data_IF_563212268216
#
_entry.id   IF_563212268216
#
_cell.length_a   1.000
_cell.length_b   1.000
_cell.length_c   1.000
_cell.angle_alpha   90.00
_cell.angle_beta   90.00
_cell.angle_gamma   90.00
#
_symmetry.space_group_name_H-M   'P 1'
#
loop_
_entity.id
_entity.type
_entity.pdbx_description
1 polymer ?
#
# COMPACT_ATOMS: atom_id res chain seq x y z
N UNK A 1 2.04 45.80 25.82
CA UNK A 1 1.28 45.35 25.27
C UNK A 1 1.33 44.46 23.97
N UNK A 2 1.45 42.89 24.55
CA UNK A 2 1.39 41.58 23.77
C UNK A 2 0.19 41.48 23.70
N UNK A 3 -0.80 40.84 22.67
CA UNK A 3 -2.00 40.52 22.69
C UNK A 3 -1.99 38.78 22.39
N UNK A 4 -2.75 38.57 23.84
CA UNK A 4 -2.90 36.78 23.92
C UNK A 4 -4.17 36.67 22.82
N UNK A 5 -4.21 36.05 21.72
CA UNK A 5 -4.81 35.19 20.95
C UNK A 5 -5.06 34.01 21.60
N UNK A 6 -6.17 34.06 22.43
CA UNK A 6 -7.09 32.83 22.47
C UNK A 6 -7.97 32.92 21.70
N UNK A 7 -7.58 31.35 20.83
CA UNK A 7 -8.29 30.26 19.97
C UNK A 7 -9.24 30.13 20.91
N UNK A 8 -10.66 29.44 20.74
CA UNK A 8 -11.60 28.93 21.29
C UNK A 8 -11.62 27.59 20.49
N UNK A 9 -11.09 26.29 20.92
CA UNK A 9 -11.96 25.31 20.45
C UNK A 9 -13.59 25.01 20.83
N UNK A 10 -13.63 25.29 19.68
CA UNK A 10 -15.47 24.46 19.58
C UNK A 10 -15.20 23.15 18.85
N UNK A 11 -15.92 22.33 19.25
CA UNK A 11 -15.60 20.65 19.12
C UNK A 11 -17.29 20.56 18.23
N UNK A 12 -17.11 20.71 17.06
CA UNK A 12 -17.53 20.66 15.75
C UNK A 12 -18.43 18.80 15.88
N UNK A 13 -19.96 19.36 15.67
CA UNK A 13 -20.70 18.24 15.49
C UNK A 13 -20.63 17.34 14.30
N UNK A 14 -21.04 15.99 14.46
CA UNK A 14 -21.35 14.86 13.28
C UNK A 14 -22.04 15.45 12.69
N UNK A 15 -22.39 17.01 11.83
CA UNK A 15 -23.03 17.37 11.01
C UNK A 15 -22.06 18.01 9.86
N UNK A 16 -21.21 18.50 10.35
CA UNK A 16 -20.28 19.47 9.94
C UNK A 16 -19.29 18.53 9.63
N UNK A 17 -19.15 17.63 9.57
CA UNK A 17 -17.93 16.28 9.04
C UNK A 17 -18.55 16.18 7.48
N UNK A 18 -20.07 16.11 7.20
CA UNK A 18 -20.46 15.80 5.78
C UNK A 18 -20.17 17.09 4.46
N UNK A 19 -20.96 18.23 5.29
CA UNK A 19 -20.72 19.72 4.27
C UNK A 19 -19.69 20.01 4.30
N UNK A 20 -18.43 19.74 5.09
CA UNK A 20 -16.81 19.91 4.87
C UNK A 20 -16.29 19.89 3.58
N UNK A 21 -16.99 18.68 2.69
CA UNK A 21 -16.25 17.54 2.01
C UNK A 21 -16.60 18.09 0.53
N UNK A 22 -17.70 19.46 0.62
CA UNK A 22 -18.11 19.46 -0.87
C UNK A 22 -17.13 20.54 -0.79
N UNK A 23 -16.05 20.09 -2.01
CA UNK A 23 -15.86 20.97 -3.37
C UNK A 23 -13.84 20.80 -2.93
N UNK A 24 -12.90 20.35 -4.27
CA UNK A 24 -11.84 19.75 -4.32
C UNK A 24 -11.37 18.23 -3.30
N UNK A 25 -11.52 17.35 -3.89
CA UNK A 25 -10.34 16.42 -2.81
C UNK A 25 -9.02 16.80 -2.75
N UNK A 26 -9.19 17.38 -1.39
CA UNK A 26 -8.24 16.86 -0.54
C UNK A 26 -8.97 15.13 -0.35
N UNK A 27 -7.59 14.62 -0.79
CA UNK A 27 -7.50 13.09 -0.45
C UNK A 27 -8.56 12.62 1.06
N UNK A 28 -8.87 11.33 1.34
CA UNK A 28 -9.68 11.43 2.65
C UNK A 28 -8.42 10.99 3.34
N UNK A 29 -6.99 10.58 2.94
CA UNK A 29 -5.63 10.34 3.39
C UNK A 29 -5.56 11.54 4.25
N UNK A 30 -5.65 12.85 3.38
CA UNK A 30 -5.08 13.62 3.87
C UNK A 30 -6.16 14.25 4.89
N UNK A 31 -7.19 14.07 4.99
CA UNK A 31 -8.68 14.03 6.12
C UNK A 31 -8.17 13.46 7.31
N UNK A 32 -7.49 12.18 7.32
CA UNK A 32 -7.26 11.00 8.05
C UNK A 32 -6.32 11.88 9.47
N UNK A 33 -5.52 13.17 8.86
CA UNK A 33 -4.77 13.60 9.79
C UNK A 33 -4.95 14.49 10.35
N UNK A 34 -6.28 15.14 10.34
CA UNK A 34 -6.86 16.20 10.44
C UNK A 34 -6.25 17.61 10.71
N UNK A 35 -5.20 17.54 8.92
CA UNK A 35 -5.01 18.80 9.48
C UNK A 35 -3.30 18.67 9.41
N UNK A 36 -2.62 17.49 10.87
CA UNK A 36 -1.36 17.44 11.03
C UNK A 36 -0.45 17.30 9.87
N UNK A 37 1.06 17.72 9.87
CA UNK A 37 1.46 17.39 9.07
C UNK A 37 2.34 16.10 9.22
N UNK A 38 2.88 15.26 7.72
CA UNK A 38 3.61 14.33 7.79
C UNK A 38 5.15 14.83 8.23
N UNK A 39 6.23 13.96 9.22
CA UNK A 39 7.66 14.67 9.22
C UNK A 39 9.02 13.65 9.06
N UNK A 40 9.73 13.92 8.24
CA UNK A 40 10.63 12.52 7.72
C UNK A 40 11.67 13.03 9.15
N UNK A 41 12.52 11.94 9.15
CA UNK A 41 13.60 12.28 10.35
C UNK A 41 14.55 13.25 10.24
N UNK A 42 14.66 14.17 8.94
CA UNK A 42 15.17 15.06 9.35
C UNK A 42 14.12 16.18 9.96
N UNK A 43 13.45 16.29 10.64
CA UNK A 43 12.17 16.96 10.92
C UNK A 43 11.68 17.60 9.63
N UNK A 44 11.56 17.66 8.64
CA UNK A 44 11.11 18.47 7.90
C UNK A 44 9.13 18.08 7.46
N UNK A 45 8.57 19.01 7.92
CA UNK A 45 7.50 19.08 7.13
C UNK A 45 7.05 18.60 5.53
N UNK A 46 6.58 17.84 5.33
CA UNK A 46 5.80 17.02 4.07
C UNK A 46 4.09 17.03 4.10
N UNK A 47 3.95 17.81 2.71
CA UNK A 47 2.48 17.52 2.75
C UNK A 47 2.28 16.39 2.55
N UNK A 48 0.84 15.86 3.00
CA UNK A 48 0.87 14.01 2.85
C UNK A 48 -0.26 14.01 1.65
N UNK A 49 -0.98 15.29 1.08
CA UNK A 49 -1.47 15.54 0.18
C UNK A 49 0.07 14.96 -1.37
N UNK A 50 1.10 15.66 -1.69
CA UNK A 50 1.79 14.84 -2.36
C UNK A 50 2.20 13.99 -2.31
N UNK A 51 3.10 14.09 -0.53
CA UNK A 51 3.73 12.70 -0.64
C UNK A 51 2.93 11.39 -0.87
N UNK A 52 1.90 11.82 -0.33
CA UNK A 52 0.91 10.10 -0.14
C UNK A 52 0.09 10.08 -1.85
N UNK A 53 0.46 10.86 -2.81
CA UNK A 53 0.09 10.72 -4.41
C UNK A 53 0.76 9.52 -4.70
N UNK A 54 -0.31 8.46 -5.74
CA UNK A 54 0.17 7.12 -5.79
C UNK A 54 1.07 6.33 -4.90
N UNK A 55 0.81 6.90 -3.69
CA UNK A 55 1.20 5.62 -2.87
C UNK A 55 0.46 4.65 -2.11
N UNK A 56 0.79 3.45 -1.62
CA UNK A 56 -0.18 2.21 -0.76
C UNK A 56 0.27 2.95 0.80
N UNK A 57 -0.23 3.02 1.54
CA UNK A 57 -0.09 3.82 2.63
C UNK A 57 -0.17 2.87 3.65
N UNK A 58 0.64 2.18 4.50
CA UNK A 58 1.11 1.61 5.59
C UNK A 58 0.70 2.56 7.18
N UNK A 59 -0.40 2.49 7.81
CA UNK A 59 -0.11 3.17 9.04
C UNK A 59 0.51 2.03 10.36
N UNK A 60 1.33 2.55 10.89
CA UNK A 60 2.48 2.02 11.67
C UNK A 60 1.83 2.43 13.44
N UNK A 61 1.36 1.92 13.96
CA UNK A 61 1.03 2.62 15.34
C UNK A 61 1.98 1.82 16.37
N UNK A 62 2.79 2.60 17.11
CA UNK A 62 3.89 1.69 18.06
C UNK A 62 4.20 2.86 19.45
N UNK A 63 5.10 3.03 20.07
CA UNK A 63 5.68 4.02 21.04
C UNK A 63 6.76 3.60 21.60
N UNK A 64 7.76 4.12 22.05
CA UNK A 64 8.65 4.09 23.08
C UNK A 64 8.92 3.16 24.11
N UNK A 65 7.81 3.18 24.87
CA UNK A 65 7.80 2.43 25.84
C UNK A 65 6.99 0.87 25.76
N UNK A 66 7.15 1.00 24.44
CA UNK A 66 6.67 -0.87 24.39
C UNK A 66 8.10 -1.07 23.26
N UNK A 67 9.02 -2.39 24.20
CA UNK A 67 9.99 -3.18 24.04
C UNK A 67 9.77 -4.13 22.29
N UNK A 68 8.24 -4.68 21.94
CA UNK A 68 8.09 -5.52 21.36
C UNK A 68 8.52 -4.19 19.70
N UNK A 69 7.62 -3.35 19.98
CA UNK A 69 7.91 -2.13 18.75
C UNK A 69 9.26 -1.94 18.31
N UNK A 70 10.37 -1.77 19.08
CA UNK A 70 11.94 -1.53 19.28
C UNK A 70 12.31 -3.18 18.10
N UNK A 71 11.79 -3.91 18.75
CA UNK A 71 11.99 -5.58 17.87
C UNK A 71 11.07 -5.91 16.77
N UNK A 72 9.96 -4.90 16.32
CA UNK A 72 8.92 -5.19 15.34
C UNK A 72 10.20 -4.10 14.08
N UNK A 73 10.20 -3.12 14.39
CA UNK A 73 11.05 -1.92 13.94
C UNK A 73 11.73 -2.45 12.68
N UNK A 74 13.12 -3.45 13.11
CA UNK A 74 14.17 -4.61 12.81
C UNK A 74 13.10 -5.23 11.13
N UNK A 75 12.17 -6.21 12.00
CA UNK A 75 11.41 -6.60 10.82
C UNK A 75 10.66 -5.69 10.05
N UNK A 76 9.73 -4.97 9.78
CA UNK A 76 8.94 -4.02 9.31
C UNK A 76 10.45 -3.33 8.62
N UNK A 77 11.69 -2.90 8.76
CA UNK A 77 12.82 -1.90 7.82
C UNK A 77 12.97 -3.27 6.99
N UNK A 78 12.94 -4.55 7.03
CA UNK A 78 13.25 -5.69 6.56
C UNK A 78 12.44 -5.44 5.11
N UNK A 79 11.37 -5.97 5.63
CA UNK A 79 10.07 -6.34 4.90
C UNK A 79 9.48 -4.61 4.07
N UNK A 80 9.84 -3.51 4.62
CA UNK A 80 9.65 -2.64 3.74
C UNK A 80 11.00 -2.31 2.36
N UNK A 81 12.28 -2.78 2.91
CA UNK A 81 13.09 -2.67 2.19
C UNK A 81 13.07 -3.88 0.94
N UNK A 82 13.14 -4.97 1.32
CA UNK A 82 12.24 -5.66 0.34
C UNK A 82 11.55 -5.50 -0.63
N UNK A 83 10.55 -5.16 -0.59
CA UNK A 83 9.35 -4.67 -1.25
C UNK A 83 9.85 -3.32 -2.16
N UNK A 84 10.74 -2.38 -1.68
CA UNK A 84 11.53 -1.35 -2.15
C UNK A 84 12.52 -1.79 -3.48
N UNK A 85 12.75 -2.45 -3.19
CA UNK A 85 13.84 -3.04 -4.50
C UNK A 85 12.58 -3.28 -5.50
N UNK A 86 11.67 -3.56 -5.46
CA UNK A 86 10.74 -3.97 -6.73
C UNK A 86 9.45 -2.92 -7.31
N UNK A 87 9.65 -1.82 -6.25
CA UNK A 87 7.96 -1.63 -5.73
C UNK A 87 7.99 -0.32 -4.77
N UNK A 88 8.12 0.75 -5.70
CA UNK A 88 8.66 2.35 -4.89
C UNK A 88 7.41 2.58 -4.08
N UNK A 89 5.96 1.92 -4.52
CA UNK A 89 4.78 2.44 -4.18
C UNK A 89 4.49 2.63 -2.51
N UNK A 90 5.30 1.97 -1.42
CA UNK A 90 5.17 1.43 -0.24
C UNK A 90 5.38 2.91 0.45
N UNK A 91 4.11 3.58 0.93
CA UNK A 91 5.00 4.45 2.33
C UNK A 91 4.22 4.52 3.64
N UNK A 92 5.69 4.09 4.68
CA UNK A 92 4.82 3.54 5.79
C UNK A 92 5.12 5.69 6.74
N UNK A 93 3.71 5.24 7.49
CA UNK A 93 3.70 6.26 8.21
C UNK A 93 3.71 5.81 9.74
N UNK A 94 4.31 6.21 10.29
CA UNK A 94 4.26 6.14 12.01
C UNK A 94 3.20 7.09 12.73
N UNK A 95 2.67 6.52 13.59
CA UNK A 95 1.03 7.04 14.09
C UNK A 95 1.85 6.30 15.75
N UNK A 96 2.53 7.43 16.67
CA UNK A 96 2.93 7.37 18.22
C UNK A 96 1.99 7.22 19.09
N UNK A 97 1.69 6.23 19.72
CA UNK A 97 1.09 6.28 21.13
C UNK A 97 2.36 6.10 22.11
N UNK A 98 2.83 7.22 21.93
CA UNK A 98 3.84 7.85 23.47
C UNK A 98 2.90 9.07 23.86
N UNK A 99 3.43 9.45 24.83
CA UNK A 99 2.85 10.37 26.32
C UNK A 99 3.32 11.97 26.09
N UNK A 100 4.11 12.19 24.99
CA UNK A 100 4.89 13.64 24.65
C UNK A 100 5.34 13.21 23.34
N UNK A 101 5.87 14.79 22.84
CA UNK A 101 6.42 15.02 21.81
C UNK A 101 7.82 14.43 21.64
N UNK A 102 8.54 14.71 23.01
CA UNK A 102 10.03 14.76 23.00
C UNK A 102 9.73 13.19 22.94
N UNK A 103 9.39 12.23 23.23
CA UNK A 103 9.15 10.67 23.66
C UNK A 103 9.04 10.14 22.09
N UNK A 104 8.10 10.51 21.41
CA UNK A 104 7.65 10.14 20.01
C UNK A 104 8.83 10.33 19.05
N UNK A 105 9.66 12.15 19.09
CA UNK A 105 10.85 12.30 19.12
C UNK A 105 11.87 11.73 18.64
N UNK A 106 12.29 11.37 20.07
CA UNK A 106 13.69 10.26 20.33
C UNK A 106 13.36 9.28 19.95
N UNK A 107 11.78 8.36 19.99
CA UNK A 107 11.65 6.91 19.33
C UNK A 107 11.98 7.11 17.59
N UNK A 108 11.46 7.81 17.42
CA UNK A 108 11.16 7.70 15.73
C UNK A 108 12.22 8.22 15.03
N UNK A 109 13.57 8.80 15.97
CA UNK A 109 15.16 9.21 15.10
C UNK A 109 15.73 8.15 16.06
N UNK A 110 15.86 7.13 17.02
CA UNK A 110 16.77 6.26 18.10
C UNK A 110 16.25 5.25 17.72
N UNK A 111 14.80 5.06 17.62
CA UNK A 111 13.95 3.69 18.04
C UNK A 111 14.61 2.46 16.70
N UNK A 112 15.68 3.06 15.64
CA UNK A 112 15.60 2.23 14.59
C UNK A 112 14.41 2.14 13.31
N UNK A 113 13.75 2.92 13.03
CA UNK A 113 13.08 3.80 12.32
C UNK A 113 13.92 3.49 10.96
N UNK A 114 13.10 3.17 9.84
CA UNK A 114 13.48 3.07 8.46
C UNK A 114 13.29 4.69 8.20
N UNK A 115 14.93 5.32 7.58
CA UNK A 115 15.15 6.65 7.24
C UNK A 115 13.84 7.43 6.46
N UNK A 116 13.31 6.33 5.44
CA UNK A 116 12.54 6.95 3.95
C UNK A 116 10.85 6.85 5.08
N UNK A 117 10.49 6.69 6.36
CA UNK A 117 9.69 6.41 6.65
C UNK A 117 9.25 8.21 7.18
N UNK A 118 7.37 8.03 7.48
CA UNK A 118 6.87 9.49 8.07
C UNK A 118 6.52 9.33 9.09
N UNK A 119 6.21 10.45 10.05
CA UNK A 119 5.66 10.00 10.99
C UNK A 119 4.71 11.37 10.82
N UNK A 120 3.61 10.90 11.73
CA UNK A 120 2.46 11.75 11.92
C UNK A 120 2.76 13.31 13.07
N UNK A 121 2.80 14.81 12.98
CA UNK A 121 3.39 15.44 13.59
C UNK A 121 2.36 15.17 14.96
N UNK A 122 3.43 15.06 15.83
CA UNK A 122 2.98 15.81 17.31
C UNK A 122 1.53 16.24 17.82
N UNK A 123 0.17 15.89 17.52
CA UNK A 123 -0.60 16.35 17.58
C UNK A 123 -1.83 15.68 19.33
N UNK A 124 -2.52 16.51 19.88
CA UNK A 124 -3.14 16.24 21.18
C UNK A 124 -3.83 15.17 20.71
N UNK A 125 -4.38 14.85 19.35
CA UNK A 125 -5.75 13.96 19.20
C UNK A 125 -4.84 12.51 18.46
N UNK A 126 -3.71 12.66 18.61
CA UNK A 126 -3.12 11.11 17.80
C UNK A 126 -4.01 9.87 18.32
N UNK A 127 -4.01 10.12 19.46
CA UNK A 127 -5.47 8.74 19.92
C UNK A 127 -6.25 8.66 19.05
N UNK A 128 -7.16 9.68 18.54
CA UNK A 128 -8.19 9.81 18.06
C UNK A 128 -8.37 8.94 16.64
N UNK A 129 -6.45 9.06 15.86
CA UNK A 129 -6.42 7.99 14.96
C UNK A 129 -6.16 6.91 15.54
N UNK A 130 -5.72 6.15 16.39
CA UNK A 130 -6.03 4.84 16.51
C UNK A 130 -7.22 4.52 17.21
N UNK A 131 -8.27 4.79 17.55
CA UNK A 131 -9.51 5.00 17.86
C UNK A 131 -10.18 4.83 16.89
N UNK A 132 -10.21 5.60 15.64
CA UNK A 132 -10.69 5.82 13.80
C UNK A 132 -10.52 3.90 14.11
N UNK A 133 -9.63 3.50 13.90
CA UNK A 133 -8.87 2.23 13.49
C UNK A 133 -9.66 1.54 14.59
N UNK A 134 -9.71 1.20 15.74
CA UNK A 134 -10.01 0.44 16.83
C UNK A 134 -8.83 -0.21 16.72
N UNK A 135 -8.13 0.70 17.31
CA UNK A 135 -5.99 0.12 17.62
C UNK A 135 -6.18 -0.03 19.37
N UNK A 136 -6.29 -1.04 19.76
CA UNK A 136 -6.51 -1.10 20.62
C UNK A 136 -5.17 -1.64 21.26
N UNK A 137 -3.64 -2.59 20.71
CA UNK A 137 -2.69 -2.77 20.86
C UNK A 137 -1.67 -2.57 20.25
N UNK A 138 -0.23 -2.59 20.70
CA UNK A 138 1.10 -2.24 19.53
C UNK A 138 1.80 -3.78 19.94
N UNK A 139 2.83 -3.55 18.93
CA UNK A 139 2.81 -2.83 17.32
C UNK A 139 1.45 -3.16 16.48
N UNK A 140 1.00 -2.52 15.90
CA UNK A 140 -0.06 -2.75 15.17
C UNK A 140 0.18 -2.13 13.45
N UNK A 141 -0.33 -2.88 12.39
CA UNK A 141 0.08 -2.42 10.92
C UNK A 141 -1.24 -2.66 10.22
N UNK A 142 -1.43 -1.31 9.87
CA UNK A 142 -3.11 -1.53 8.91
C UNK A 142 -2.34 -1.11 7.58
N UNK A 143 -2.85 -1.43 6.14
CA UNK A 143 -2.88 -1.01 5.21
C UNK A 143 -4.39 0.22 5.14
N UNK A 144 -4.05 0.95 4.32
CA UNK A 144 -5.77 1.77 3.96
C UNK A 144 -5.32 2.28 2.46
N UNK A 145 -6.97 2.17 2.19
CA UNK A 145 -7.41 2.76 0.93
C UNK A 145 -6.89 4.17 0.57
N UNK A 146 -7.79 4.78 -1.02
CA UNK A 146 -7.88 6.03 -1.13
C UNK A 146 -8.80 6.34 0.28
N UNK A 147 -9.76 6.10 0.12
CA UNK A 147 -11.04 6.22 1.26
C UNK A 147 -10.34 6.25 2.77
N UNK A 148 -9.10 6.23 2.84
CA UNK A 148 -8.80 6.22 4.19
C UNK A 148 -9.48 4.65 5.16
N UNK A 149 -9.59 4.06 4.16
CA UNK A 149 -10.31 2.56 5.14
C UNK A 149 -9.04 1.29 5.77
N UNK A 150 -9.16 1.06 6.27
CA UNK A 150 -8.46 -0.19 6.70
C UNK A 150 -9.06 -1.30 5.64
N UNK A 151 -8.07 -1.97 4.98
CA UNK A 151 -8.33 -2.88 4.33
C UNK A 151 -7.46 -4.18 4.37
N UNK A 152 -6.29 -4.28 4.92
CA UNK A 152 -5.71 -5.30 6.37
C UNK A 152 -5.47 -4.72 7.01
N UNK A 153 -5.96 -5.46 8.49
CA UNK A 153 -5.95 -5.26 9.56
C UNK A 153 -4.71 -5.93 10.31
N UNK A 154 -4.76 -6.61 10.17
CA UNK A 154 -3.31 -7.84 10.95
C UNK A 154 -2.25 -7.86 10.14
N UNK A 155 -1.36 -6.94 9.28
CA UNK A 155 -0.38 -6.88 8.87
C UNK A 155 0.96 -6.90 9.67
N UNK A 156 0.96 -7.05 10.63
CA UNK A 156 1.69 -7.49 11.82
C UNK A 156 2.42 -8.16 11.89
N UNK A 157 0.77 -9.32 11.94
CA UNK A 157 1.17 -10.83 11.98
C UNK A 157 1.93 -11.47 10.46
N UNK A 158 1.03 -10.27 9.09
CA UNK A 158 1.23 -11.28 8.09
C UNK A 158 2.94 -10.93 8.24
N UNK A 159 3.19 -9.86 7.95
CA UNK A 159 5.10 -9.55 8.09
C UNK A 159 5.62 -10.43 9.17
N UNK A 160 5.33 -11.20 10.32
CA UNK A 160 6.43 -11.71 10.86
C UNK A 160 6.06 -13.23 10.64
N UNK A 161 5.07 -13.73 9.64
CA UNK A 161 4.42 -14.59 9.29
C UNK A 161 5.57 -15.16 8.35
N UNK A 162 4.95 -14.51 7.34
CA UNK A 162 6.40 -13.96 6.19
C UNK A 162 7.68 -13.81 6.15
N UNK A 163 7.87 -13.56 7.12
CA UNK A 163 9.34 -13.26 7.13
C UNK A 163 10.19 -14.34 8.04
N UNK A 164 9.35 -15.08 9.59
CA UNK A 164 9.89 -15.85 10.00
C UNK A 164 9.43 -17.28 9.54
N UNK A 165 8.23 -16.96 8.71
CA UNK A 165 7.93 -18.73 8.29
C UNK A 165 7.38 -19.80 8.97
N UNK A 166 6.85 -20.94 8.90
CA UNK A 166 6.47 -21.58 9.90
C UNK A 166 6.48 -22.13 10.68
N UNK A 167 8.06 -21.91 11.08
CA UNK A 167 8.88 -22.42 11.83
C UNK A 167 9.47 -23.91 11.96
N UNK A 168 9.08 -24.79 10.85
CA UNK A 168 9.16 -25.98 10.41
C UNK A 168 10.16 -25.87 9.31
N UNK A 169 10.63 -25.15 8.41
CA UNK A 169 11.36 -24.83 7.43
C UNK A 169 13.06 -24.24 7.70
N UNK A 170 13.83 -24.67 8.42
CA UNK A 170 15.05 -23.70 8.80
C UNK A 170 16.13 -23.47 7.81
N UNK A 171 15.18 -23.65 5.77
CA UNK A 171 16.47 -23.87 4.83
C UNK A 171 15.44 -22.79 3.99
N UNK A 172 14.50 -21.74 3.68
CA UNK A 172 13.92 -20.95 3.66
C UNK A 172 15.43 -19.85 3.01
N UNK A 173 15.71 -20.02 1.74
CA UNK A 173 16.65 -19.36 0.84
C UNK A 173 16.41 -17.73 0.95
N UNK A 174 16.89 -16.74 1.30
CA UNK A 174 16.60 -15.31 0.93
C UNK A 174 15.76 -15.20 -0.27
N UNK A 175 15.75 -15.54 -1.25
CA UNK A 175 15.24 -15.32 -2.47
C UNK A 175 13.43 -15.87 -2.45
N UNK A 176 13.28 -17.01 -1.51
CA UNK A 176 12.04 -17.62 -1.58
C UNK A 176 11.47 -16.66 -0.30
N UNK A 177 11.88 -16.14 0.49
CA UNK A 177 11.75 -15.09 1.25
C UNK A 177 11.22 -14.09 0.86
N UNK A 178 11.70 -13.13 -0.31
CA UNK A 178 11.83 -11.93 -1.10
C UNK A 178 10.83 -11.95 -1.51
N UNK A 179 10.28 -13.30 -2.38
CA UNK A 179 9.31 -13.67 -3.30
C UNK A 179 8.07 -13.89 -2.56
N UNK A 180 7.99 -14.12 -1.36
CA UNK A 180 7.15 -14.55 -0.43
C UNK A 180 6.60 -13.04 0.14
N UNK A 181 7.68 -11.49 0.39
CA UNK A 181 7.20 -10.83 0.72
C UNK A 181 6.67 -9.77 -0.44
N UNK A 182 7.11 -10.05 -1.79
CA UNK A 182 6.30 -9.34 -2.80
C UNK A 182 5.47 -9.54 -3.19
N UNK A 183 5.02 -10.87 -3.23
CA UNK A 183 3.83 -12.00 -3.59
C UNK A 183 2.55 -11.32 -2.29
N UNK A 184 3.01 -10.88 -1.24
CA UNK A 184 1.99 -10.37 0.13
C UNK A 184 2.02 -8.87 -0.28
N UNK A 185 2.93 -8.33 -0.49
CA UNK A 185 2.95 -6.75 -0.61
C UNK A 185 1.75 -6.67 -2.31
N UNK A 186 2.30 -7.36 -3.15
CA UNK A 186 0.76 -7.39 -4.39
C UNK A 186 -0.54 -7.44 -3.98
N UNK A 187 -0.65 -8.46 -2.98
CA UNK A 187 -2.28 -9.18 -2.45
C UNK A 187 -2.69 -7.33 -1.80
N UNK A 188 -1.78 -6.81 -0.85
CA UNK A 188 -1.77 -5.58 0.07
C UNK A 188 -2.57 -4.51 -0.92
N UNK A 189 -1.26 -4.06 -2.03
CA UNK A 189 -1.95 -3.39 -3.32
C UNK A 189 -3.28 -3.64 -3.64
N UNK A 190 -3.09 -4.59 -3.99
CA UNK A 190 -5.09 -5.38 -4.60
C UNK A 190 -6.04 -4.52 -4.04
N UNK A 191 -6.11 -4.86 -2.19
CA UNK A 191 -6.66 -4.68 -1.60
C UNK A 191 -6.89 -3.17 -1.44
N UNK A 192 -6.42 -2.28 -0.91
CA UNK A 192 -6.47 -1.23 -1.43
C UNK A 192 -6.46 -0.23 -2.28
N UNK A 193 -7.01 -0.57 -3.39
CA UNK A 193 -7.50 -0.33 -4.37
C UNK A 193 -6.60 -0.05 -5.93
N UNK A 194 -5.03 -0.44 -5.11
CA UNK A 194 -4.67 -0.44 -6.92
C UNK A 194 -4.38 -1.01 -8.09
N UNK A 195 -5.11 -0.98 -9.00
CA UNK A 195 -6.11 -1.73 -10.20
C UNK A 195 -4.42 -2.11 -10.87
N UNK A 196 -3.77 -1.49 -10.74
CA UNK A 196 -2.62 -1.24 -11.61
C UNK A 196 -1.71 -2.66 -12.17
N UNK A 197 -2.06 -3.39 -11.30
CA UNK A 197 -1.59 -4.81 -10.92
C UNK A 197 -2.75 -5.96 -11.37
N UNK A 198 -3.55 -5.48 -12.10
CA UNK A 198 -4.38 -6.36 -12.94
C UNK A 198 -4.06 -6.72 -14.25
N UNK A 199 -3.53 -6.04 -15.05
CA UNK A 199 -2.92 -6.16 -16.67
C UNK A 199 -2.08 -6.61 -16.77
N UNK A 200 -2.00 -8.37 -16.31
CA UNK A 200 -0.59 -8.98 -16.31
C UNK A 200 -0.93 -10.57 -16.32
N UNK A 201 -1.71 -11.08 -16.82
CA UNK A 201 -1.95 -12.28 -17.00
C UNK A 201 -3.29 -12.20 -18.44
N UNK A 202 -2.78 -12.94 -19.17
CA UNK A 202 -3.87 -13.58 -20.27
C UNK A 202 -3.63 -12.26 -21.87
N UNK A 203 -2.68 -12.38 -22.26
CA UNK A 203 -3.01 -12.07 -23.85
C UNK A 203 -3.32 -13.48 -24.28
N UNK A 204 -4.30 -14.07 -25.24
CA UNK A 204 -4.69 -15.10 -25.29
C UNK A 204 -3.90 -16.11 -26.45
N UNK A 205 -3.65 -17.15 -26.14
CA UNK A 205 -3.50 -17.72 -27.21
C UNK A 205 -4.62 -17.96 -28.72
N UNK A 206 -4.65 -16.97 -29.41
CA UNK A 206 -5.19 -17.00 -30.20
C UNK A 206 -4.96 -18.47 -31.42
N UNK A 207 -5.13 -19.78 -30.62
CA UNK A 207 -5.55 -20.65 -31.15
C UNK A 207 -6.71 -20.23 -32.51
N UNK A 208 -6.09 -20.42 -33.71
CA UNK A 208 -6.94 -20.72 -34.93
C UNK A 208 -7.89 -21.75 -34.90
N UNK A 209 -9.08 -21.74 -34.39
CA UNK A 209 -10.35 -22.49 -34.38
C UNK A 209 -11.16 -22.15 -35.11
N UNK A 210 -10.68 -21.98 -36.56
CA UNK A 210 -11.79 -22.22 -38.12
C UNK A 210 -12.62 -23.46 -38.00
N UNK A 211 -13.19 -24.24 -37.11
CA UNK A 211 -13.87 -25.28 -37.20
C UNK A 211 -14.87 -25.16 -38.14
N UNK A 212 -14.86 -25.09 -39.34
CA UNK A 212 -16.27 -24.90 -40.48
C UNK A 212 -16.08 -26.41 -40.67
N UNK A 213 -17.16 -27.69 -40.49
CA UNK A 213 -17.27 -28.50 -40.85
C UNK A 213 -17.93 -28.71 -42.53
N UNK A 214 -17.56 -29.70 -43.21
CA UNK A 214 -18.42 -30.72 -44.13
C UNK A 214 -18.59 -30.11 -45.64
N UNK A 215 -18.10 -30.67 -46.45
CA UNK A 215 -18.53 -31.03 -47.75
C UNK A 215 -17.55 -31.82 -48.37
N UNK A 216 -17.50 -33.76 -48.05
CA UNK A 216 -16.61 -34.33 -48.70
C UNK A 216 -17.65 -34.69 -50.26
N UNK A 217 -16.13 -35.05 -51.05
CA UNK A 217 -16.65 -35.39 -52.32
C UNK A 217 -15.13 -35.84 -53.44
N UNK A 218 -15.15 -37.50 -52.88
CA UNK A 218 -13.90 -37.60 -53.72
C UNK A 218 -14.31 -38.44 -55.27
N UNK A 219 -13.21 -38.31 -56.10
CA UNK A 219 -13.05 -38.42 -57.14
C UNK A 219 -13.49 -38.29 -58.55
N UNK A 220 -12.56 -38.35 -59.53
CA UNK A 220 -12.98 -38.54 -61.13
C UNK A 220 -12.80 -38.20 -62.03
N UNK A 221 -11.30 -38.19 -62.78
CA UNK A 221 -11.28 -38.13 -64.14
C UNK A 221 -11.52 -36.60 -65.12
N UNK A 222 -10.26 -36.29 -65.71
CA UNK A 222 -10.43 -35.21 -66.95
C UNK A 222 -11.69 -35.29 -68.33
N UNK A 223 -11.69 -34.85 -69.52
CA UNK A 223 -10.39 -33.99 -69.77
C UNK A 223 -11.42 -33.26 -70.42
N UNK A 224 -10.56 -32.23 -71.31
CA UNK A 224 -10.96 -31.10 -72.44
C UNK A 224 -10.27 -30.00 -72.83
N UNK A 225 -8.97 -30.42 -73.88
CA UNK A 225 -8.67 -29.20 -74.99
C UNK A 225 -8.84 -28.09 -74.60
N UNK A 226 -7.87 -27.22 -74.82
CA UNK A 226 -8.00 -25.87 -75.71
C UNK A 226 -6.19 -25.96 -75.95
N UNK A 227 -6.66 -25.32 -77.35
CA UNK A 227 -5.57 -25.34 -78.63
C UNK A 227 -4.69 -25.00 -78.38
N UNK A 228 -3.25 -24.99 -79.32
CA UNK A 228 -1.87 -24.03 -79.99
C UNK A 228 -2.95 -23.35 -80.79
N UNK A 229 -2.24 -22.46 -81.76
CA UNK A 229 -1.57 -22.72 -82.82
C UNK A 229 -0.30 -21.67 -83.20
N UNK A 230 0.89 -21.75 -83.54
CA UNK A 230 2.04 -21.45 -84.32
C UNK A 230 1.76 -19.70 -84.01
N UNK A 231 3.28 -19.02 -84.33
CA UNK A 231 3.98 -18.61 -85.32
C UNK A 231 5.29 -18.76 -84.47
N UNK A 232 6.39 -18.69 -85.57
CA UNK A 232 7.12 -18.66 -86.49
C UNK A 232 8.29 -19.14 -86.85
#
# INVERSE_FOLDING_TARGET
>A
PVEVFAFAHAAMSKASWELASGGAKDTALAGLFKGASLVGQDGVPVSAITSLKDKTVVLYFAASWAQACTSFNELLSKFYEMVRESDDSIQVIFVSNDKSKEEQLAFFREGGFHRDWLMVEWTYDLQDIMDHFNVDKIPSILVVDREAKAVVDDGHKQIADVLAGDGRDTRRDASAVKSAVVAKWSEWRRLAGDWRASEGHTLGSYATLDGRAAAAASSSLAPGASQVPSTG
#
